data_IF_543105393132
#
_entry.id   IF_543105393132
#
_cell.length_a   1.000
_cell.length_b   1.000
_cell.length_c   1.000
_cell.angle_alpha   90.00
_cell.angle_beta   90.00
_cell.angle_gamma   90.00
#
_symmetry.space_group_name_H-M   'P 1'
#
loop_
_entity.id
_entity.type
_entity.pdbx_description
1 polymer ?
#
# COMPACT_ATOMS: atom_id res chain seq x y z
N UNK A 1 11.17 -1.49 -22.87
CA UNK A 1 10.35 -1.36 -21.48
C UNK A 1 9.18 -1.88 -21.61
N UNK A 2 8.99 -3.08 -20.62
CA UNK A 2 7.37 -3.74 -20.14
C UNK A 2 6.47 -2.60 -19.94
N UNK A 3 5.29 -2.82 -20.05
CA UNK A 3 4.20 -2.16 -20.05
C UNK A 3 3.07 -3.14 -19.35
N UNK A 4 3.12 -2.89 -18.23
CA UNK A 4 1.82 -3.83 -17.38
C UNK A 4 0.76 -2.89 -16.75
N UNK A 5 -0.80 -3.47 -16.76
CA UNK A 5 -1.91 -2.98 -16.79
C UNK A 5 -1.68 -2.38 -14.93
N UNK A 6 -1.45 -3.73 -14.39
CA UNK A 6 -1.23 -3.34 -12.69
C UNK A 6 0.45 -4.06 -12.39
N UNK A 7 0.35 -3.42 -10.79
CA UNK A 7 1.65 -3.74 -10.10
C UNK A 7 0.81 -4.51 -8.83
N UNK A 8 1.61 -5.24 -8.62
CA UNK A 8 1.64 -6.22 -7.21
C UNK A 8 2.74 -5.93 -6.58
N UNK A 9 2.70 -5.76 -5.08
CA UNK A 9 3.65 -5.70 -3.92
C UNK A 9 3.28 -7.04 -3.43
N UNK A 10 4.03 -7.83 -3.09
CA UNK A 10 4.56 -8.59 -1.97
C UNK A 10 5.56 -8.98 -1.21
N UNK A 11 5.10 -9.43 -0.29
CA UNK A 11 6.42 -9.74 0.99
C UNK A 11 7.10 -11.26 0.28
N UNK A 12 8.60 -11.57 0.33
CA UNK A 12 9.21 -13.06 -0.75
C UNK A 12 8.88 -14.01 1.09
N UNK A 13 7.88 -13.91 1.95
CA UNK A 13 7.40 -14.81 2.69
C UNK A 13 5.59 -15.04 2.51
N UNK A 14 5.09 -15.01 1.38
CA UNK A 14 3.88 -14.62 1.12
C UNK A 14 3.58 -15.35 -0.33
N UNK A 15 2.73 -16.58 -0.57
CA UNK A 15 1.90 -17.42 -1.24
C UNK A 15 1.21 -16.45 -2.47
N UNK A 16 1.44 -16.81 -3.40
CA UNK A 16 0.30 -15.45 -4.37
C UNK A 16 -0.50 -16.85 -5.32
N UNK A 17 -1.83 -16.92 -5.25
CA UNK A 17 -3.03 -17.36 -5.98
C UNK A 17 -3.18 -16.59 -6.78
N UNK A 18 -1.98 -16.05 -8.05
CA UNK A 18 -1.86 -15.48 -9.18
C UNK A 18 -3.24 -15.33 -9.75
N UNK A 19 -3.81 -16.76 -10.10
CA UNK A 19 -5.03 -17.43 -10.98
C UNK A 19 -6.54 -16.69 -10.74
N UNK A 20 -6.39 -16.47 -9.16
CA UNK A 20 -7.57 -15.74 -8.37
C UNK A 20 -7.35 -14.10 -8.16
N UNK A 21 -6.20 -14.06 -7.98
CA UNK A 21 -5.70 -12.50 -8.22
C UNK A 21 -6.12 -12.11 -9.39
N UNK A 22 -5.96 -12.81 -10.93
CA UNK A 22 -6.21 -12.41 -12.36
C UNK A 22 -7.75 -12.17 -12.55
N UNK A 23 -8.61 -13.29 -11.68
CA UNK A 23 -9.65 -13.81 -12.28
C UNK A 23 -10.64 -12.06 -11.48
N UNK A 24 -10.09 -11.90 -10.24
CA UNK A 24 -10.54 -10.64 -9.46
C UNK A 24 -10.04 -9.30 -10.36
N UNK A 25 -9.08 -9.22 -10.78
CA UNK A 25 -9.10 -7.86 -11.51
C UNK A 25 -9.57 -7.99 -12.73
N UNK A 26 -9.93 -9.11 -13.49
CA UNK A 26 -10.99 -8.81 -14.48
C UNK A 26 -12.09 -8.93 -14.26
N UNK A 27 -12.82 -9.20 -13.28
CA UNK A 27 -14.03 -8.69 -12.64
C UNK A 27 -14.81 -7.41 -12.28
N UNK A 28 -13.75 -6.77 -12.00
CA UNK A 28 -13.53 -5.29 -11.24
C UNK A 28 -13.47 -4.76 -12.65
N UNK A 29 -12.81 -5.03 -13.26
CA UNK A 29 -12.83 -4.16 -14.91
C UNK A 29 -12.44 -2.91 -14.66
N UNK A 30 -11.76 -2.71 -13.14
CA UNK A 30 -10.84 -1.91 -13.10
C UNK A 30 -9.87 -1.00 -13.43
N UNK A 31 -9.22 0.18 -14.35
CA UNK A 31 -7.52 -0.15 -15.25
C UNK A 31 -6.92 1.50 -14.59
N UNK A 32 -7.69 1.78 -13.96
CA UNK A 32 -6.90 3.16 -13.17
C UNK A 32 -7.36 3.83 -11.61
N UNK A 33 -6.83 4.54 -10.84
CA UNK A 33 -7.34 4.66 -9.78
C UNK A 33 -7.66 3.13 -8.32
N UNK A 34 -7.50 1.77 -8.89
CA UNK A 34 -7.17 0.92 -8.35
C UNK A 34 -6.16 0.86 -7.35
N UNK A 35 -6.52 0.57 -6.07
CA UNK A 35 -5.55 -0.35 -5.02
C UNK A 35 -6.35 -1.41 -4.41
N UNK A 36 -6.33 -2.72 -4.48
CA UNK A 36 -6.84 -3.78 -4.00
C UNK A 36 -5.34 -4.79 -3.20
N UNK A 37 -6.67 -5.41 -2.55
CA UNK A 37 -6.10 -5.92 -0.92
C UNK A 37 -7.10 -6.01 -0.02
N UNK A 38 -5.78 -6.38 0.84
CA UNK A 38 -7.06 -6.05 2.47
C UNK A 38 -6.58 -4.54 3.02
N UNK A 39 -8.06 -4.40 2.83
CA UNK A 39 -8.03 -2.11 3.24
C UNK A 39 -8.32 -2.57 4.54
N UNK A 40 -7.23 -1.34 5.19
CA UNK A 40 -7.43 -1.25 6.71
C UNK A 40 -7.98 0.16 6.65
N UNK A 41 -9.55 0.88 7.09
CA UNK A 41 -9.47 2.08 7.00
C UNK A 41 -9.51 2.58 8.78
N UNK A 42 -9.73 1.81 9.55
CA UNK A 42 -10.04 2.01 10.90
C UNK A 42 -8.39 1.99 11.70
N UNK A 43 -7.46 1.63 11.26
CA UNK A 43 -6.05 1.93 12.22
C UNK A 43 -5.92 2.30 12.89
N UNK A 44 -5.00 2.86 13.68
CA UNK A 44 -4.34 3.74 14.60
C UNK A 44 -2.92 3.24 14.98
N UNK A 45 -2.15 4.64 15.06
CA UNK A 45 -0.70 4.46 15.21
C UNK A 45 -0.93 3.74 16.64
N UNK A 46 0.39 2.79 16.81
CA UNK A 46 0.82 1.82 17.96
C UNK A 46 1.37 3.04 19.45
N UNK A 47 0.90 3.51 20.08
CA UNK A 47 1.66 4.41 21.22
C UNK A 47 2.61 3.66 22.46
N UNK A 48 2.26 2.40 22.41
CA UNK A 48 3.32 1.56 23.27
C UNK A 48 4.25 1.94 22.99
N UNK A 49 5.72 2.29 23.51
CA UNK A 49 7.36 2.33 23.52
C UNK A 49 7.81 0.69 22.95
N UNK A 50 7.14 -0.12 23.69
CA UNK A 50 7.79 -1.67 23.36
C UNK A 50 7.17 -2.48 22.38
N UNK A 51 6.02 -1.71 21.95
CA UNK A 51 5.41 -2.25 20.23
C UNK A 51 6.46 -2.05 19.57
N UNK A 52 6.97 -3.32 18.94
CA UNK A 52 7.78 -3.27 17.40
C UNK A 52 7.31 -2.34 16.13
N UNK A 53 6.08 -1.52 16.61
CA UNK A 53 5.35 -1.01 15.79
C UNK A 53 4.88 0.26 15.95
N UNK A 54 5.61 1.01 17.51
CA UNK A 54 5.65 2.00 17.85
C UNK A 54 5.72 3.11 16.99
N UNK A 55 4.59 4.24 17.21
CA UNK A 55 4.81 5.39 16.48
C UNK A 55 4.67 6.67 17.40
N UNK A 56 5.56 7.33 18.12
CA UNK A 56 4.84 8.54 18.25
C UNK A 56 4.85 9.51 17.99
N UNK A 57 3.47 10.07 18.90
CA UNK A 57 3.10 11.42 18.64
C UNK A 57 4.04 12.69 17.71
N UNK A 58 5.20 12.64 17.89
CA UNK A 58 5.65 13.95 17.02
C UNK A 58 6.08 13.07 15.91
N UNK A 59 5.84 12.12 15.37
CA UNK A 59 6.64 11.23 14.02
C UNK A 59 4.69 11.48 13.20
N UNK A 60 3.88 11.13 13.87
CA UNK A 60 2.43 10.95 13.47
C UNK A 60 1.45 11.80 14.46
N UNK A 61 0.97 13.03 14.59
CA UNK A 61 0.11 13.45 15.48
C UNK A 61 -1.20 13.13 15.26
N UNK A 62 -1.44 12.43 14.07
CA UNK A 62 -3.13 12.33 14.31
C UNK A 62 -3.46 10.82 15.18
N UNK A 63 -4.73 10.66 15.58
CA UNK A 63 -5.04 9.79 16.13
C UNK A 63 -5.08 8.18 14.96
N UNK A 64 -5.26 8.46 13.83
CA UNK A 64 -5.68 7.41 12.52
C UNK A 64 -5.23 7.78 11.69
N UNK A 65 -4.56 6.59 11.23
CA UNK A 65 -4.04 6.33 9.86
C UNK A 65 -5.09 6.73 8.40
N UNK A 66 -4.51 6.96 7.44
CA UNK A 66 -5.58 6.83 6.15
C UNK A 66 -5.67 5.74 5.57
N UNK A 67 -6.46 5.28 5.01
CA UNK A 67 -6.95 3.76 4.65
C UNK A 67 -5.72 3.57 3.74
N UNK A 68 -5.65 1.76 4.19
CA UNK A 68 -3.71 1.47 3.76
C UNK A 68 -3.91 0.17 3.18
N UNK A 69 -3.24 -0.45 2.58
CA UNK A 69 -3.02 -2.06 2.22
C UNK A 69 -2.08 -2.59 3.04
N UNK A 70 -3.17 -3.88 3.50
CA UNK A 70 -1.60 -4.65 4.38
C UNK A 70 -0.68 -5.49 3.42
N UNK A 71 0.37 -5.54 4.31
CA UNK A 71 1.61 -5.51 3.59
C UNK A 71 2.05 -7.17 3.00
N UNK A 72 1.53 -8.23 2.97
CA UNK A 72 1.55 -9.43 2.48
C UNK A 72 1.05 -9.80 0.87
N UNK A 73 0.42 -8.96 0.75
CA UNK A 73 0.43 -8.57 -0.44
C UNK A 73 -1.05 -7.21 -1.07
N UNK A 74 -1.08 -6.40 -2.23
CA UNK A 74 -1.73 -5.50 -2.68
C UNK A 74 -1.33 -5.31 -3.86
N UNK A 75 -2.64 -5.22 -4.97
CA UNK A 75 -2.25 -4.48 -6.45
C UNK A 75 -2.46 -3.19 -6.72
N UNK A 76 -1.77 -2.01 -7.33
CA UNK A 76 -2.28 -1.26 -7.81
C UNK A 76 -2.03 -0.84 -9.41
N UNK A 77 -3.19 -0.35 -9.74
CA UNK A 77 -2.87 0.50 -11.27
C UNK A 77 -1.95 1.35 -11.20
N UNK A 78 -1.56 0.73 -13.10
CA UNK A 78 -0.45 1.36 -13.40
C UNK A 78 -0.49 3.15 -13.19
N UNK A 79 -1.64 3.98 -13.16
CA UNK A 79 -1.22 5.34 -12.84
C UNK A 79 -1.17 5.80 -11.33
N UNK A 80 -1.42 4.79 -10.48
CA UNK A 80 -1.29 4.87 -9.47
C UNK A 80 0.55 5.22 -8.74
N UNK A 81 0.71 3.52 -9.41
CA UNK A 81 1.98 3.41 -9.42
C UNK A 81 3.55 4.51 -10.23
N UNK A 82 2.67 4.94 -11.46
CA UNK A 82 3.50 6.34 -11.75
C UNK A 82 3.20 7.69 -10.70
N UNK A 83 2.27 7.82 -10.14
CA UNK A 83 1.83 8.83 -9.61
C UNK A 83 2.66 8.84 -7.98
N UNK A 84 2.98 7.39 -7.72
CA UNK A 84 3.73 7.50 -6.30
C UNK A 84 5.30 7.61 -7.11
N UNK A 85 5.74 7.40 -7.92
CA UNK A 85 7.25 7.38 -8.36
C UNK A 85 7.58 8.89 -8.85
N UNK A 86 6.11 9.41 -9.36
CA UNK A 86 6.32 10.69 -9.70
C UNK A 86 6.82 11.95 -8.35
N UNK A 87 5.87 11.25 -7.70
CA UNK A 87 6.29 12.09 -5.64
C UNK A 87 7.35 11.74 -5.61
N UNK A 88 8.04 10.79 -5.01
CA UNK A 88 9.56 9.72 -4.53
C UNK A 88 10.27 11.06 -5.58
N UNK A 89 10.49 10.74 -6.95
CA UNK A 89 11.27 11.46 -7.50
C UNK A 89 11.44 13.32 -7.40
N UNK A 90 10.38 13.94 -7.21
CA UNK A 90 10.25 15.26 -6.83
C UNK A 90 10.71 15.65 -4.99
N UNK A 91 10.70 14.55 -4.27
CA UNK A 91 10.95 14.34 -3.18
C UNK A 91 9.25 14.96 -2.20
N UNK A 92 8.36 14.81 -2.81
CA UNK A 92 7.16 15.08 -2.26
C UNK A 92 6.57 13.88 -1.51
N UNK A 93 7.16 13.18 -1.60
CA UNK A 93 6.75 11.18 -0.72
C UNK A 93 7.41 11.63 0.75
N UNK A 94 6.40 11.51 1.34
CA UNK A 94 6.90 11.45 2.91
C UNK A 94 7.11 9.88 3.44
N UNK A 95 8.38 9.96 3.51
CA UNK A 95 8.89 8.78 4.14
C UNK A 95 8.56 8.53 5.78
N UNK A 96 8.48 6.92 5.64
CA UNK A 96 7.72 6.75 6.76
C UNK A 96 8.03 5.38 7.54
N UNK A 97 8.27 5.01 8.29
CA UNK A 97 8.94 3.85 8.96
C UNK A 97 7.73 2.62 8.45
N UNK A 98 6.15 2.36 8.51
CA UNK A 98 5.55 1.89 8.17
C UNK A 98 5.37 2.31 6.37
N UNK A 99 6.13 0.89 5.58
CA UNK A 99 6.10 1.40 3.87
C UNK A 99 4.81 1.19 3.77
N UNK A 100 3.66 0.77 4.16
CA UNK A 100 2.51 -0.21 3.52
C UNK A 100 1.61 0.98 4.29
N UNK A 101 1.56 1.70 4.97
CA UNK A 101 0.78 3.06 5.41
C UNK A 101 1.24 4.24 4.30
N UNK A 102 2.18 4.58 4.26
CA UNK A 102 2.68 6.00 3.61
C UNK A 102 2.62 6.15 1.88
#
# INVERSE_FOLDING_TARGET
>A
VVSAKFVMKTDDDAFVRVDEVLASLNKINMIRGLLYGLINSDSRPHRNPDSKWYISTEEWPEETYPPWAHGPGYVVSRDIAKAVYKRHKKGRLKMFKLEDVA
#
